data_IF_216436939710
#
_entry.id   IF_216436939710
#
_cell.length_a   1.000
_cell.length_b   1.000
_cell.length_c   1.000
_cell.angle_alpha   90.00
_cell.angle_beta   90.00
_cell.angle_gamma   90.00
#
_symmetry.space_group_name_H-M   'P 1'
#
loop_
_entity.id
_entity.type
_entity.pdbx_description
1 polymer ?
#
# COMPACT_ATOMS: atom_id res chain seq x y z
N UNK A 1 16.36 -3.01 -7.24
CA UNK A 1 15.56 -2.24 -6.65
C UNK A 1 14.09 -3.22 -6.01
N UNK A 2 13.07 -3.65 -6.34
CA UNK A 2 12.17 -4.73 -5.81
C UNK A 2 13.10 -6.14 -5.22
N UNK A 3 14.01 -6.74 -6.40
CA UNK A 3 14.54 -8.47 -5.90
C UNK A 3 15.12 -7.74 -4.44
N UNK A 4 16.11 -6.69 -4.21
CA UNK A 4 16.71 -6.52 -3.18
C UNK A 4 15.90 -6.80 -2.01
N UNK A 5 14.78 -5.70 -2.03
CA UNK A 5 13.38 -5.81 -0.94
C UNK A 5 13.06 -7.07 -0.56
N UNK A 6 13.23 -7.90 -1.92
CA UNK A 6 12.38 -8.96 -1.38
C UNK A 6 12.93 -9.46 -0.48
N UNK A 7 14.83 -9.58 -0.73
CA UNK A 7 15.37 -10.24 -0.04
C UNK A 7 16.05 -9.77 1.36
N UNK A 8 15.49 -9.00 1.16
CA UNK A 8 15.62 -7.75 2.96
C UNK A 8 14.93 -8.16 3.93
N UNK A 9 13.55 -8.20 3.25
CA UNK A 9 12.45 -7.85 4.21
C UNK A 9 11.66 -9.15 4.78
N UNK A 10 11.50 -9.59 5.63
CA UNK A 10 10.35 -10.42 6.56
C UNK A 10 9.12 -9.67 6.65
N UNK A 11 8.33 -10.62 5.59
CA UNK A 11 6.56 -10.56 5.12
C UNK A 11 5.75 -10.92 6.53
N UNK A 12 6.33 -11.68 6.91
CA UNK A 12 5.21 -12.36 8.29
C UNK A 12 5.31 -11.30 9.39
N UNK A 13 6.32 -10.26 9.13
CA UNK A 13 6.15 -9.16 10.43
C UNK A 13 5.52 -7.87 9.64
N UNK A 14 4.25 -7.24 10.43
CA UNK A 14 3.64 -6.41 10.31
C UNK A 14 4.23 -5.13 9.49
N UNK A 15 5.79 -4.51 10.11
CA UNK A 15 6.52 -3.39 9.52
C UNK A 15 6.67 -3.62 7.88
N UNK A 16 7.60 -5.15 7.83
CA UNK A 16 7.56 -5.73 6.53
C UNK A 16 6.65 -5.80 5.66
N UNK A 17 5.87 -6.42 5.86
CA UNK A 17 4.73 -6.73 4.87
C UNK A 17 3.89 -5.24 4.04
N UNK A 18 4.37 -4.68 5.50
CA UNK A 18 4.03 -2.99 5.00
C UNK A 18 4.74 -2.31 4.08
N UNK A 19 6.00 -2.11 4.51
CA UNK A 19 7.05 -1.64 2.88
C UNK A 19 6.85 -2.30 1.70
N UNK A 20 6.75 -4.01 1.90
CA UNK A 20 6.80 -4.26 0.73
C UNK A 20 5.60 -4.37 -0.02
N UNK A 21 4.23 -4.10 0.42
CA UNK A 21 3.12 -4.16 -0.59
C UNK A 21 2.67 -2.49 -0.99
N UNK A 22 3.74 -1.62 -0.34
CA UNK A 22 3.72 -0.08 -0.84
C UNK A 22 4.51 -0.03 -1.91
N UNK A 23 5.74 -0.29 -1.69
CA UNK A 23 6.64 -0.87 -2.80
C UNK A 23 6.24 -1.75 -4.08
N UNK A 24 5.35 -2.69 -4.32
CA UNK A 24 4.73 -3.04 -5.42
C UNK A 24 3.72 -2.37 -5.97
N UNK A 25 2.60 -1.95 -4.84
CA UNK A 25 1.63 -1.02 -5.07
C UNK A 25 2.37 0.31 -6.15
N UNK A 26 3.18 0.64 -5.53
CA UNK A 26 3.37 2.09 -6.04
C UNK A 26 4.02 1.88 -7.15
N UNK A 27 4.94 0.80 -7.32
CA UNK A 27 5.64 0.25 -8.95
C UNK A 27 4.28 0.01 -9.65
N UNK A 28 4.08 -1.20 -9.60
CA UNK A 28 2.71 -1.65 -10.40
C UNK A 28 1.47 -0.81 -10.58
N UNK A 29 1.06 0.13 -9.41
CA UNK A 29 -0.17 1.13 -9.80
C UNK A 29 0.17 2.64 -10.19
N UNK A 30 1.79 2.83 -10.55
CA UNK A 30 2.59 4.05 -10.39
C UNK A 30 2.08 4.82 -9.29
N UNK A 31 1.44 4.68 -8.26
CA UNK A 31 1.14 5.32 -7.27
C UNK A 31 2.39 6.32 -6.74
N UNK A 32 1.88 7.63 -6.58
CA UNK A 32 3.26 8.84 -5.95
C UNK A 32 3.15 8.26 -4.11
N UNK A 33 4.40 8.64 -3.78
CA UNK A 33 4.40 8.23 -2.39
C UNK A 33 3.40 8.69 -1.41
N UNK A 34 2.68 10.38 -1.93
CA UNK A 34 1.91 10.87 -1.33
C UNK A 34 0.57 10.39 -1.39
N UNK A 35 0.00 9.41 -2.15
CA UNK A 35 -0.83 8.59 -2.29
C UNK A 35 -0.91 7.87 -1.46
N UNK A 36 0.19 7.26 -1.26
CA UNK A 36 0.19 5.65 -0.12
C UNK A 36 0.89 6.25 1.03
N UNK A 37 1.61 7.35 1.25
CA UNK A 37 2.09 6.99 2.48
C UNK A 37 1.74 8.63 3.55
N UNK A 38 2.30 8.71 4.58
CA UNK A 38 1.16 9.98 5.62
C UNK A 38 2.71 10.90 5.43
N UNK A 39 2.94 12.33 5.67
CA UNK A 39 3.90 13.27 6.32
C UNK A 39 3.84 12.82 8.03
N UNK A 40 3.47 12.74 8.62
CA UNK A 40 3.44 11.97 9.83
C UNK A 40 1.92 11.56 10.66
N UNK A 41 2.41 10.60 11.54
CA UNK A 41 0.84 9.81 11.67
C UNK A 41 -0.11 10.83 12.19
N UNK A 42 -0.33 11.53 12.25
CA UNK A 42 -1.36 12.54 13.18
C UNK A 42 -1.29 13.88 11.53
N UNK A 43 -1.16 13.37 10.37
CA UNK A 43 -1.70 13.85 9.22
C UNK A 43 -2.61 13.02 8.61
N UNK A 44 -2.97 11.61 9.00
CA UNK A 44 -3.28 10.83 8.19
C UNK A 44 -5.17 11.82 7.84
N UNK A 45 -5.44 11.55 7.25
CA UNK A 45 -7.17 11.95 6.91
C UNK A 45 -7.76 10.89 5.89
N UNK A 46 -8.58 10.70 5.94
CA UNK A 46 -9.43 9.45 5.20
C UNK A 46 -10.06 9.74 4.18
N UNK A 47 -10.57 11.44 3.85
CA UNK A 47 -10.47 11.95 2.77
C UNK A 47 -9.56 12.71 1.82
N UNK A 48 -8.42 11.93 2.32
CA UNK A 48 -7.08 12.88 1.59
C UNK A 48 -6.44 11.21 1.47
N UNK A 49 -6.20 10.19 2.16
CA UNK A 49 -5.23 9.23 1.83
C UNK A 49 -6.25 8.06 1.86
N UNK A 50 -5.81 7.08 1.10
CA UNK A 50 -6.64 5.82 0.94
C UNK A 50 -6.49 4.92 1.89
N UNK A 51 -7.66 4.94 1.90
CA UNK A 51 -8.06 3.65 3.11
C UNK A 51 -8.15 2.14 3.10
N UNK A 52 -8.45 1.33 3.85
CA UNK A 52 -8.76 -0.34 3.56
C UNK A 52 -10.02 -0.28 3.05
N UNK A 53 -11.09 0.71 3.26
CA UNK A 53 -12.79 0.60 2.36
C UNK A 53 -12.09 0.79 1.18
N UNK A 54 -11.39 1.49 0.65
CA UNK A 54 -11.00 2.06 -0.83
C UNK A 54 -10.45 0.66 -1.88
N UNK A 55 -10.10 -0.22 -1.22
CA UNK A 55 -9.45 -1.02 -2.17
C UNK A 55 -10.88 -2.30 -3.02
N UNK A 56 -10.84 -2.54 -4.11
CA UNK A 56 -11.80 -3.37 -4.49
C UNK A 56 -10.86 -4.65 -5.19
N UNK A 57 -10.79 -5.78 -5.05
CA UNK A 57 -10.67 -7.20 -5.41
C UNK A 57 -11.53 -7.85 -6.33
N UNK A 58 -11.35 -8.01 -8.18
CA UNK A 58 -11.88 -8.17 -8.54
C UNK A 58 -11.19 -8.91 -9.75
N UNK A 59 -12.34 -9.75 -10.57
CA UNK A 59 -11.43 -10.13 -12.02
C UNK A 59 -12.04 -9.24 -13.31
N UNK A 60 -11.25 -9.29 -14.23
CA UNK A 60 -11.36 -8.94 -15.65
C UNK A 60 -12.36 -9.67 -16.69
N UNK A 61 -12.91 -9.01 -17.81
CA UNK A 61 -13.49 -9.79 -18.71
C UNK A 61 -12.89 -11.05 -18.75
N UNK A 62 -11.82 -11.55 -18.87
CA UNK A 62 -10.75 -12.73 -18.93
C UNK A 62 -11.13 -13.34 -18.35
N UNK A 63 -11.14 -12.98 -17.24
CA UNK A 63 -11.50 -13.55 -15.60
C UNK A 63 -9.76 -13.20 -14.89
N UNK A 64 -8.86 -12.47 -15.41
CA UNK A 64 -7.60 -12.19 -14.70
C UNK A 64 -8.16 -11.86 -13.37
N UNK A 65 -7.63 -11.38 -12.42
CA UNK A 65 -7.65 -10.91 -11.17
C UNK A 65 -6.57 -9.56 -11.27
N UNK A 66 -7.80 -8.49 -10.54
CA UNK A 66 -7.36 -7.27 -10.44
C UNK A 66 -7.51 -6.83 -8.97
N UNK A 67 -6.94 -5.59 -8.73
CA UNK A 67 -6.79 -4.66 -7.17
C UNK A 67 -6.74 -3.50 -7.55
N UNK A 68 -8.51 -2.75 -7.80
CA UNK A 68 -8.81 -1.41 -7.77
C UNK A 68 -8.52 -0.63 -6.39
N UNK A 69 -7.71 0.41 -6.52
CA UNK A 69 -7.23 1.07 -5.24
C UNK A 69 -8.41 2.77 -6.18
N UNK A 70 -9.09 3.28 -5.05
CA UNK A 70 -9.62 4.62 -5.68
C UNK A 70 -9.44 5.46 -4.62
N UNK A 71 -8.29 6.23 -5.27
CA UNK A 71 -7.84 7.39 -4.68
C UNK A 71 -8.30 8.55 -4.50
N UNK A 72 -8.43 8.63 -2.93
CA UNK A 72 -9.70 9.72 -2.28
C UNK A 72 -9.20 11.59 -3.06
N UNK A 73 -7.76 11.43 -3.20
CA UNK A 73 -6.97 12.99 -3.32
C UNK A 73 -6.03 12.34 -4.27
N UNK A 74 -5.94 12.48 -5.64
CA UNK A 74 -5.21 13.05 -6.54
C UNK A 74 -5.28 13.76 -7.62
N UNK A 75 -4.08 14.64 -7.80
CA UNK A 75 -3.74 16.13 -8.21
C UNK A 75 -4.38 15.58 -9.91
N UNK A 76 -4.28 15.01 -10.49
CA UNK A 76 -4.67 14.55 -11.63
C UNK A 76 -6.10 14.22 -11.38
N UNK A 77 -6.97 14.43 -10.73
CA UNK A 77 -8.43 13.68 -11.22
C UNK A 77 -8.89 15.30 -11.25
N UNK A 78 -10.34 14.30 -12.47
CA UNK A 78 -10.98 15.58 -12.85
C UNK A 78 -11.73 16.09 -11.61
N UNK A 79 -12.32 17.48 -11.38
CA UNK A 79 -13.21 17.40 -10.53
C UNK A 79 -14.80 17.09 -10.65
N UNK A 80 -14.71 16.13 -9.41
CA UNK A 80 -15.85 15.25 -8.97
C UNK A 80 -15.38 13.80 -9.85
N UNK A 81 -14.68 13.03 -10.61
CA UNK A 81 -14.32 12.07 -10.46
C UNK A 81 -13.29 11.47 -9.60
N UNK A 82 -13.14 10.26 -9.34
CA UNK A 82 -12.27 9.64 -8.29
C UNK A 82 -11.67 8.44 -9.51
N UNK A 83 -9.77 9.04 -9.24
CA UNK A 83 -8.56 8.60 -9.72
C UNK A 83 -8.72 6.92 -9.36
N UNK A 84 -8.55 5.99 -10.25
CA UNK A 84 -8.22 4.59 -9.74
C UNK A 84 -6.89 4.36 -9.67
N UNK A 85 -5.74 3.76 -9.44
CA UNK A 85 -4.78 3.11 -9.71
C UNK A 85 -5.31 1.36 -9.72
N UNK A 86 -5.09 0.55 -10.51
CA UNK A 86 -5.80 -0.16 -11.46
C UNK A 86 -4.45 -1.73 -11.25
N UNK A 87 -4.31 -2.76 -10.28
CA UNK A 87 -2.93 -3.65 -10.12
C UNK A 87 -3.48 -4.45 -10.30
N UNK A 88 -2.86 -5.19 -11.02
CA UNK A 88 -2.84 -7.00 -11.54
C UNK A 88 -1.70 -7.62 -11.10
N UNK A 89 -2.25 -8.81 -11.16
CA UNK A 89 -1.27 -10.47 -10.71
C UNK A 89 0.01 -10.26 -11.06
N UNK A 90 1.76 -10.31 -10.78
CA UNK A 90 2.78 -10.05 -11.10
C UNK A 90 3.55 -10.98 -10.74
N UNK A 91 3.42 -12.52 -10.46
CA UNK A 91 4.02 -13.65 -10.06
C UNK A 91 4.90 -13.87 -9.01
N UNK A 92 6.05 -13.89 -9.07
CA UNK A 92 6.80 -13.90 -7.57
C UNK A 92 6.55 -12.16 -7.09
N UNK A 93 6.47 -11.17 -7.63
CA UNK A 93 6.29 -9.98 -7.25
C UNK A 93 5.15 -9.12 -7.05
N UNK A 94 4.23 -10.16 -7.11
CA UNK A 94 2.46 -9.64 -7.16
C UNK A 94 2.05 -8.80 -6.16
N UNK A 95 1.50 -7.70 -6.09
CA UNK A 95 1.02 -6.59 -5.37
C UNK A 95 -0.14 -7.40 -4.76
N UNK A 96 -1.35 -7.85 -5.40
CA UNK A 96 -2.56 -8.44 -4.98
C UNK A 96 -1.89 -9.69 -3.59
N UNK A 97 -1.31 -10.29 -4.21
CA UNK A 97 -0.92 -11.37 -2.98
C UNK A 97 -0.12 -10.88 -2.32
N UNK A 98 0.86 -9.77 -2.21
CA UNK A 98 1.22 -9.01 -1.34
C UNK A 98 -0.15 -8.13 0.16
N UNK A 99 -1.19 -7.36 -0.88
CA UNK A 99 -1.69 -6.88 0.06
C UNK A 99 -3.06 -7.94 0.47
N UNK A 100 -2.88 -9.23 0.71
CA UNK A 100 -3.99 -10.14 1.06
C UNK A 100 -2.98 -10.49 2.17
N UNK A 101 -1.56 -10.61 2.22
CA UNK A 101 -0.30 -10.64 3.37
C UNK A 101 -0.66 -9.95 4.34
N UNK A 102 -0.71 -8.93 3.89
CA UNK A 102 -0.69 -7.58 4.73
C UNK A 102 -2.30 -7.19 5.44
N UNK A 103 -3.53 -7.54 4.81
CA UNK A 103 -4.71 -7.60 5.20
C UNK A 103 -4.75 -8.70 6.67
N UNK A 104 -3.76 -9.85 5.77
CA UNK A 104 -3.83 -11.06 7.37
C UNK A 104 -3.27 -10.56 8.51
N UNK A 105 -1.62 -10.22 8.18
CA UNK A 105 -0.82 -9.97 9.09
C UNK A 105 -1.26 -8.28 9.93
N UNK A 106 -2.09 -7.36 9.40
CA UNK A 106 -2.34 -6.29 10.08
C UNK A 106 -4.05 -6.33 9.98
N UNK A 107 -4.28 -6.48 11.68
CA UNK A 107 -5.94 -6.71 11.46
C UNK A 107 -6.65 -4.57 11.32
N UNK A 108 -6.48 -4.15 10.62
CA UNK A 108 -6.65 -3.08 10.28
C UNK A 108 -8.08 -2.77 9.91
N UNK A 109 -8.60 -1.34 10.65
CA UNK A 109 -10.10 -1.09 10.19
C UNK A 109 -10.26 -1.06 9.10
N UNK A 110 -11.53 -0.72 8.02
CA UNK A 110 -11.79 -0.50 7.02
C UNK A 110 -11.11 1.68 6.62
N UNK A 111 -11.72 2.03 8.17
CA UNK A 111 -11.11 3.57 8.08
C UNK A 111 -9.67 3.99 7.87
N UNK A 112 -9.08 2.60 8.09
CA UNK A 112 -7.59 3.43 8.58
C UNK A 112 -7.09 3.36 6.97
N UNK A 113 -5.80 3.71 7.32
CA UNK A 113 -4.85 4.03 5.93
C UNK A 113 -4.45 2.49 5.48
N UNK A 114 -4.39 2.27 4.30
CA UNK A 114 -4.59 1.29 3.47
C UNK A 114 -3.29 0.27 3.91
N UNK A 115 -2.22 1.47 3.28
CA UNK A 115 -1.05 1.02 4.09
C UNK A 115 -0.42 1.65 5.56
N UNK A 116 -1.10 0.68 6.67
CA UNK A 116 -0.50 0.75 7.95
C UNK A 116 0.26 -0.04 8.30
N UNK A 117 1.09 -0.45 9.60
CA UNK A 117 1.47 -1.58 10.73
C UNK A 117 1.02 -1.42 11.62
N UNK A 118 0.76 -2.77 12.55
CA UNK A 118 0.75 -2.95 14.00
C UNK A 118 2.61 -2.76 14.58
N UNK A 119 2.25 -1.83 16.15
CA UNK A 119 3.09 -1.82 16.46
C UNK A 119 3.44 -3.03 17.75
N UNK A 120 4.40 -2.85 18.21
CA UNK A 120 4.72 -3.70 19.39
C UNK A 120 3.36 -3.62 20.83
N UNK A 121 2.67 -2.68 20.10
CA UNK A 121 2.00 -2.49 21.73
C UNK A 121 0.53 -2.89 20.90
N UNK A 122 0.29 -3.32 19.95
CA UNK A 122 -0.64 -3.49 19.06
C UNK A 122 -1.18 -2.52 18.32
N UNK A 123 -0.88 -1.57 18.66
CA UNK A 123 -1.49 -0.20 17.48
C UNK A 123 -1.51 -0.30 16.35
N UNK A 124 -2.41 0.38 15.29
CA UNK A 124 -1.95 0.46 13.87
C UNK A 124 -1.71 1.65 13.64
N UNK A 125 -0.53 1.48 13.05
CA UNK A 125 0.03 3.33 12.80
C UNK A 125 -0.10 2.74 11.28
N UNK A 126 -0.02 4.37 10.63
CA UNK A 126 -0.13 4.94 9.57
C UNK A 126 1.58 4.79 8.70
N UNK A 127 2.13 4.41 7.90
CA UNK A 127 2.84 4.26 7.44
C UNK A 127 3.33 5.83 6.95
N UNK A 128 4.76 6.35 7.83
CA UNK A 128 4.98 7.30 7.70
C UNK A 128 5.75 7.40 5.95
N UNK A 129 5.89 8.13 5.58
CA UNK A 129 6.71 8.39 4.27
C UNK A 129 8.62 8.72 4.50
N UNK A 130 8.63 9.23 5.43
CA UNK A 130 10.43 9.42 5.62
C UNK A 130 10.65 8.05 6.21
N UNK A 131 10.05 7.14 7.11
CA UNK A 131 10.52 6.41 8.01
C UNK A 131 10.67 4.91 6.85
N UNK A 132 9.68 4.87 5.91
CA UNK A 132 9.04 3.82 4.36
C UNK A 132 10.48 4.39 4.15
N UNK A 133 10.66 5.11 3.41
CA UNK A 133 12.23 5.45 2.62
C UNK A 133 13.59 5.62 3.25
N UNK A 134 13.66 6.06 4.11
CA UNK A 134 14.68 5.44 5.06
C UNK A 134 15.02 3.65 4.91
N UNK A 135 13.67 3.05 5.41
CA UNK A 135 14.57 1.53 5.16
C UNK A 135 14.05 1.04 3.94
N UNK A 136 14.15 1.64 2.96
CA UNK A 136 13.86 0.63 1.68
C UNK A 136 15.99 1.88 1.31
N UNK A 137 16.03 2.83 1.19
CA UNK A 137 17.25 3.35 1.07
C UNK A 137 18.46 2.33 1.81
N UNK A 138 18.40 2.20 2.98
CA UNK A 138 19.37 1.18 3.99
C UNK A 138 19.62 -0.29 2.94
N UNK A 139 18.79 -0.53 2.40
CA UNK A 139 18.63 -2.47 1.92
C UNK A 139 19.31 -1.41 0.27
N UNK A 140 18.88 -0.43 -0.30
CA UNK A 140 19.29 -0.11 -2.06
C UNK A 140 20.62 0.14 -1.36
N UNK A 141 21.19 0.43 -0.64
CA UNK A 141 22.93 0.84 -0.49
C UNK A 141 23.60 -0.31 0.23
#
# INVERSE_FOLDING_TARGET
MLKAIKLSITFDKPYGACIWVICLCMFWGMMRAGEAMVITQKNFNGKLHLKRSDIFFDKDTDGKLYARLDLPSAKTARPGKTQSAFITEQGDFCPIAALRNLFTVVPARASDLLFCWRDKKGGIKPMVKQTALKCINVILN
#
